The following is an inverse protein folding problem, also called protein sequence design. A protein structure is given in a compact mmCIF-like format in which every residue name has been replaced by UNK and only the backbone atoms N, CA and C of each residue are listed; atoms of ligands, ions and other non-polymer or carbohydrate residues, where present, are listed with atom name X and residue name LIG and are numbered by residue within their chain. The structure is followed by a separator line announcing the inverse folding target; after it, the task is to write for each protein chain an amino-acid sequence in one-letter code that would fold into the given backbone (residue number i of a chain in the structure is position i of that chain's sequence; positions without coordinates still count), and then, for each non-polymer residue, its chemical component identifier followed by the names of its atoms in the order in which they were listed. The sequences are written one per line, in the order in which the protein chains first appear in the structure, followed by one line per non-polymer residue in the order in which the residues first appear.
data_IF_869129458713
#
_entry.id   IF_869129458713
#
_cell.length_a   1.000
_cell.length_b   1.000
_cell.length_c   1.000
_cell.angle_alpha   90.00
_cell.angle_beta   90.00
_cell.angle_gamma   90.00
#
_symmetry.space_group_name_H-M   'P 1'
#
loop_
_entity.id
_entity.type
_entity.pdbx_description
1 polymer ?
#
# COMPACT_ATOMS: atom_id res chain seq x y z
N UNK A 1 7.23 -41.39 67.66
CA UNK A 1 7.92 -40.78 67.03
C UNK A 1 8.15 -40.61 65.42
N UNK A 2 7.01 -40.33 64.46
CA UNK A 2 7.57 -39.99 63.15
C UNK A 2 7.54 -39.10 62.38
N UNK A 3 8.86 -38.34 62.28
CA UNK A 3 9.29 -37.34 61.43
C UNK A 3 8.71 -37.73 60.50
N UNK A 4 7.93 -36.94 59.82
CA UNK A 4 7.61 -36.75 57.83
C UNK A 4 8.56 -35.65 57.76
N UNK A 5 9.43 -35.95 56.71
CA UNK A 5 10.33 -34.56 55.40
C UNK A 5 9.49 -34.48 54.76
N UNK A 6 9.35 -33.06 54.71
CA UNK A 6 8.52 -32.61 53.41
C UNK A 6 9.62 -32.55 51.68
N UNK A 7 9.28 -32.82 50.60
CA UNK A 7 9.91 -32.48 49.66
C UNK A 7 9.99 -31.35 49.06
N UNK A 8 11.70 -30.44 49.50
CA UNK A 8 11.64 -29.41 48.87
C UNK A 8 11.14 -29.26 47.39
N UNK A 9 10.32 -28.25 46.83
CA UNK A 9 9.73 -28.09 45.66
C UNK A 9 10.83 -26.69 45.06
N UNK A 10 11.84 -27.77 44.22
CA UNK A 10 12.62 -27.11 43.28
C UNK A 10 12.15 -26.46 42.32
N UNK A 11 11.68 -25.18 41.93
CA UNK A 11 11.31 -24.29 40.87
C UNK A 11 11.88 -23.96 40.11
N UNK A 12 11.90 -25.57 38.89
CA UNK A 12 12.74 -25.19 37.57
C UNK A 12 11.94 -23.68 36.93
N UNK A 13 12.94 -23.05 36.96
CA UNK A 13 12.30 -21.53 36.00
C UNK A 13 12.84 -22.11 34.58
N UNK A 14 11.82 -22.73 33.82
CA UNK A 14 11.97 -23.25 32.55
C UNK A 14 11.89 -21.51 31.77
N UNK A 15 13.21 -21.06 31.36
CA UNK A 15 12.94 -19.89 30.14
C UNK A 15 12.57 -20.37 29.17
N UNK A 16 11.60 -20.79 28.62
CA UNK A 16 10.87 -21.20 27.06
C UNK A 16 11.31 -20.05 26.54
N UNK A 17 12.63 -20.10 26.06
CA UNK A 17 12.98 -19.18 24.62
C UNK A 17 12.03 -19.45 23.66
N UNK A 18 11.29 -18.63 23.71
CA UNK A 18 10.27 -18.19 22.71
C UNK A 18 10.87 -18.44 21.46
N UNK A 19 11.13 -19.27 20.63
CA UNK A 19 11.80 -19.14 19.58
C UNK A 19 10.80 -17.96 18.04
N UNK A 20 12.01 -16.74 18.09
CA UNK A 20 11.05 -15.86 17.62
C UNK A 20 10.49 -16.42 16.57
N UNK A 21 9.58 -16.56 16.21
CA UNK A 21 9.36 -16.57 14.85
C UNK A 21 9.94 -16.25 13.86
N UNK A 22 10.56 -16.55 12.69
CA UNK A 22 11.22 -15.57 12.01
C UNK A 22 9.96 -15.22 11.02
N UNK A 23 10.48 -13.59 10.76
CA UNK A 23 9.80 -12.92 10.55
C UNK A 23 9.54 -13.18 8.93
N UNK A 24 8.34 -13.84 9.02
CA UNK A 24 7.91 -14.01 7.27
C UNK A 24 8.19 -12.93 6.38
N UNK A 25 9.04 -12.90 5.53
CA UNK A 25 8.96 -11.84 4.39
C UNK A 25 8.29 -11.35 3.63
N UNK A 26 7.24 -10.58 4.05
CA UNK A 26 5.73 -10.22 4.07
C UNK A 26 5.80 -10.03 2.38
N UNK A 27 6.76 -9.42 1.51
CA UNK A 27 7.10 -9.16 0.24
C UNK A 27 6.94 -10.43 -0.53
N UNK A 28 6.92 -11.67 0.21
CA UNK A 28 7.79 -12.29 -0.80
C UNK A 28 6.50 -13.22 -0.42
N UNK A 29 5.22 -12.96 0.03
CA UNK A 29 4.09 -13.67 -0.28
C UNK A 29 3.20 -13.40 -1.35
N UNK A 30 3.52 -12.13 -1.70
CA UNK A 30 2.77 -11.20 -2.99
C UNK A 30 3.86 -11.35 -3.93
N UNK A 31 4.78 -11.80 -4.01
CA UNK A 31 5.77 -12.11 -5.13
C UNK A 31 6.30 -13.32 -5.07
N UNK A 32 6.31 -14.19 -4.38
CA UNK A 32 6.22 -15.74 -4.88
C UNK A 32 5.17 -16.74 -4.37
N UNK A 33 5.36 -17.75 -5.33
CA UNK A 33 4.00 -18.86 -4.94
C UNK A 33 4.55 -19.63 -3.58
N UNK A 34 5.92 -19.83 -3.52
CA UNK A 34 6.49 -20.70 -1.98
C UNK A 34 8.01 -19.57 -1.43
N UNK A 35 7.54 -19.89 -0.21
CA UNK A 35 8.80 -19.36 0.65
C UNK A 35 9.94 -20.68 0.45
N UNK A 36 11.22 -20.68 0.91
CA UNK A 36 12.03 -21.66 0.76
C UNK A 36 12.98 -21.37 1.85
N UNK A 37 13.36 -22.30 2.12
CA UNK A 37 13.70 -22.49 4.45
C UNK A 37 14.99 -22.40 3.43
N UNK A 38 16.56 -21.34 4.41
CA UNK A 38 17.50 -21.08 3.71
C UNK A 38 18.23 -21.88 5.09
N UNK A 39 19.34 -22.51 4.67
CA UNK A 39 20.37 -22.95 6.16
C UNK A 39 20.77 -21.81 6.72
N UNK A 40 20.99 -22.00 8.24
CA UNK A 40 21.60 -21.01 8.82
C UNK A 40 23.27 -20.64 8.35
N UNK A 41 23.39 -19.14 8.44
CA UNK A 41 24.75 -18.82 7.73
C UNK A 41 25.47 -17.76 8.73
N UNK A 42 26.89 -18.42 8.66
CA UNK A 42 27.80 -17.32 9.19
C UNK A 42 27.78 -15.83 8.48
N UNK A 43 28.80 -14.72 8.58
CA UNK A 43 29.17 -13.90 8.16
C UNK A 43 30.75 -13.77 8.46
N UNK A 44 31.60 -13.83 7.45
CA UNK A 44 33.00 -14.16 6.78
C UNK A 44 33.31 -12.45 6.92
N UNK A 45 34.42 -12.42 7.66
CA UNK A 45 34.80 -10.73 7.43
C UNK A 45 36.62 -11.08 7.13
N UNK A 46 37.11 -10.04 5.64
CA UNK A 46 38.04 -10.14 5.27
C UNK A 46 38.52 -8.85 5.41
N UNK A 47 39.46 -8.38 6.25
CA UNK A 47 39.54 -6.80 5.87
C UNK A 47 38.06 -5.87 5.75
N UNK A 48 37.85 -4.75 5.11
CA UNK A 48 37.24 -4.12 4.68
C UNK A 48 35.52 -4.71 4.00
N UNK A 49 35.26 -6.27 3.92
CA UNK A 49 34.82 -6.51 3.30
C UNK A 49 33.96 -8.02 3.75
N UNK A 50 32.41 -7.99 4.20
CA UNK A 50 32.01 -9.08 5.06
C UNK A 50 31.36 -10.18 3.39
N UNK A 51 31.26 -11.31 4.06
CA UNK A 51 30.22 -12.03 3.30
C UNK A 51 29.94 -12.99 3.32
N UNK A 52 28.41 -13.02 3.56
CA UNK A 52 27.64 -14.11 3.99
C UNK A 52 27.03 -14.96 2.64
N UNK A 53 27.26 -16.24 2.95
CA UNK A 53 26.55 -17.56 2.30
C UNK A 53 25.70 -18.42 2.79
N UNK A 54 24.42 -18.30 2.21
CA UNK A 54 23.78 -19.48 2.35
C UNK A 54 22.76 -20.52 1.54
N UNK A 55 22.36 -21.25 1.58
CA UNK A 55 21.90 -22.33 0.65
C UNK A 55 20.21 -23.04 0.97
N UNK A 56 19.85 -23.11 -0.12
CA UNK A 56 18.13 -23.33 0.27
C UNK A 56 18.63 -24.73 0.20
N UNK A 57 16.44 -24.83 1.16
CA UNK A 57 16.10 -26.68 0.95
C UNK A 57 16.23 -26.68 -0.36
N UNK A 58 15.71 -28.51 -0.88
CA UNK A 58 15.08 -28.42 -2.04
C UNK A 58 14.23 -27.84 -2.61
N UNK A 59 13.87 -27.36 -3.79
CA UNK A 59 12.84 -27.00 -3.94
C UNK A 59 12.30 -27.91 -5.35
N UNK A 60 11.49 -28.85 -4.71
CA UNK A 60 10.51 -29.98 -5.56
C UNK A 60 9.80 -29.32 -6.48
N UNK A 61 9.49 -27.92 -6.45
CA UNK A 61 8.02 -27.81 -7.79
C UNK A 61 9.10 -27.05 -8.54
N UNK A 62 8.74 -26.73 -10.09
CA UNK A 62 9.15 -25.90 -11.15
C UNK A 62 9.06 -24.28 -10.47
N UNK A 63 10.31 -24.03 -10.61
CA UNK A 63 10.80 -22.58 -10.62
C UNK A 63 11.43 -21.74 -11.35
N UNK A 64 11.75 -20.57 -12.09
CA UNK A 64 12.77 -20.15 -13.40
C UNK A 64 12.70 -18.77 -11.95
N UNK A 65 12.43 -18.42 -11.15
CA UNK A 65 12.82 -17.38 -10.36
C UNK A 65 13.14 -17.56 -8.68
N UNK A 66 13.99 -16.90 -8.21
CA UNK A 66 14.15 -16.55 -7.02
C UNK A 66 14.24 -15.04 -6.56
N UNK A 67 13.25 -14.58 -5.46
CA UNK A 67 13.08 -13.74 -4.83
C UNK A 67 13.31 -13.66 -3.30
N UNK A 68 13.91 -12.79 -2.75
CA UNK A 68 14.69 -12.16 -1.11
C UNK A 68 14.37 -11.09 -0.48
N UNK A 69 14.21 -11.09 0.59
CA UNK A 69 13.57 -10.11 1.30
C UNK A 69 14.63 -10.13 2.19
N UNK A 70 15.53 -8.62 2.54
CA UNK A 70 16.50 -8.52 3.48
C UNK A 70 16.61 -7.00 4.03
N UNK A 71 17.21 -6.68 5.26
CA UNK A 71 17.67 -5.06 5.68
C UNK A 71 19.08 -5.25 5.60
N UNK A 72 19.67 -4.21 4.95
CA UNK A 72 20.77 -3.98 4.89
C UNK A 72 21.36 -2.82 4.82
N UNK A 73 22.00 -1.91 5.90
CA UNK A 73 22.46 -0.50 6.12
C UNK A 73 23.56 0.08 5.03
N UNK A 74 24.32 -1.14 4.57
CA UNK A 74 25.49 -1.01 3.05
C UNK A 74 24.56 -0.67 2.31
N UNK A 75 24.50 0.66 1.35
CA UNK A 75 23.78 0.68 0.31
C UNK A 75 24.42 0.26 -1.20
N UNK A 76 25.51 -0.45 -0.82
CA UNK A 76 26.10 -0.87 -2.12
C UNK A 76 26.76 -2.73 -2.12
N UNK A 77 25.81 -3.07 -0.90
CA UNK A 77 25.65 -4.63 -1.19
C UNK A 77 25.35 -5.47 -2.47
N UNK A 78 25.76 -6.52 -2.42
CA UNK A 78 25.71 -6.88 -3.78
C UNK A 78 25.45 -8.20 -3.56
N UNK A 79 24.42 -9.30 -4.39
CA UNK A 79 23.67 -10.56 -4.04
C UNK A 79 24.46 -11.13 -5.67
N UNK A 80 24.56 -12.76 -4.91
CA UNK A 80 24.84 -13.40 -6.91
C UNK A 80 23.99 -14.89 -6.23
N UNK A 81 23.77 -15.67 -6.68
CA UNK A 81 22.98 -16.88 -7.18
C UNK A 81 23.57 -18.03 -8.07
N UNK A 82 23.64 -19.16 -7.32
CA UNK A 82 23.80 -20.64 -7.48
C UNK A 82 23.10 -21.35 -7.80
N UNK A 83 23.29 -22.39 -8.75
CA UNK A 83 22.32 -23.46 -8.45
C UNK A 83 23.03 -25.21 -8.72
N UNK A 84 22.02 -25.71 -7.83
CA UNK A 84 23.07 -27.08 -7.86
C UNK A 84 22.73 -27.75 -9.12
N UNK A 85 23.42 -28.25 -10.07
CA UNK A 85 23.79 -28.93 -10.80
C UNK A 85 24.40 -30.61 -11.16
N UNK A 86 24.27 -31.26 -12.06
CA UNK A 86 24.80 -32.54 -11.91
C UNK A 86 26.46 -32.24 -11.75
N UNK A 87 27.04 -32.61 -10.56
CA UNK A 87 28.41 -32.60 -10.22
C UNK A 87 29.03 -31.83 -9.30
N UNK A 88 27.65 -30.86 -8.95
CA UNK A 88 28.31 -29.55 -7.97
C UNK A 88 27.79 -28.49 -8.18
N UNK A 89 27.75 -27.20 -7.49
CA UNK A 89 27.65 -25.89 -7.69
C UNK A 89 28.04 -25.46 -9.31
N UNK A 90 26.61 -25.18 -9.70
CA UNK A 90 27.14 -23.78 -10.95
C UNK A 90 27.82 -22.95 -10.89
N UNK A 91 27.71 -22.06 -11.85
CA UNK A 91 28.53 -21.37 -12.21
C UNK A 91 27.36 -19.64 -10.87
N UNK A 92 28.17 -18.46 -10.15
CA UNK A 92 27.40 -17.82 -9.73
C UNK A 92 26.85 -16.22 -10.82
N UNK A 93 25.82 -16.42 -10.57
CA UNK A 93 24.74 -14.90 -11.57
C UNK A 93 25.00 -13.95 -10.44
N UNK A 94 25.02 -12.73 -11.24
CA UNK A 94 24.28 -11.68 -10.64
C UNK A 94 22.41 -11.68 -10.26
N UNK A 95 22.51 -11.14 -8.60
CA UNK A 95 21.08 -11.05 -8.44
C UNK A 95 21.09 -9.70 -8.55
N UNK A 96 19.79 -8.74 -8.64
CA UNK A 96 19.38 -7.40 -8.77
C UNK A 96 19.01 -7.04 -7.70
N UNK A 97 18.76 -6.38 -6.71
CA UNK A 97 18.48 -6.08 -5.30
C UNK A 97 18.14 -4.09 -5.67
N UNK A 98 16.71 -4.34 -5.16
CA UNK A 98 15.76 -3.12 -5.42
C UNK A 98 15.58 -2.83 -3.66
N UNK A 99 16.63 -1.46 -3.35
CA UNK A 99 16.31 -0.73 -2.08
C UNK A 99 14.85 -0.31 -1.79
N UNK A 100 14.53 0.17 -1.10
CA UNK A 100 13.91 0.91 -0.36
C UNK A 100 14.50 1.79 -0.47
N UNK A 101 13.67 3.11 -0.55
CA UNK A 101 13.87 4.59 -0.76
C UNK A 101 14.18 5.47 0.55
N UNK A 102 13.85 4.92 1.57
CA UNK A 102 13.47 5.46 3.12
C UNK A 102 14.22 4.59 4.16
N UNK A 103 14.82 3.14 3.56
CA UNK A 103 14.92 2.27 5.26
C UNK A 103 16.14 1.68 4.67
N UNK A 104 16.49 0.43 5.30
CA UNK A 104 17.47 -0.52 4.91
C UNK A 104 17.23 -1.49 4.06
N UNK A 105 15.50 -1.26 4.08
CA UNK A 105 14.72 -2.62 3.44
C UNK A 105 15.47 -2.91 1.83
N UNK A 106 15.58 -3.83 1.65
CA UNK A 106 15.21 -4.47 0.22
C UNK A 106 14.74 -5.77 0.01
N UNK A 107 14.57 -5.29 -1.52
CA UNK A 107 13.96 -7.23 -2.10
C UNK A 107 14.94 -7.38 -3.29
N UNK A 108 15.45 -8.56 -3.24
CA UNK A 108 16.45 -9.26 -4.35
C UNK A 108 15.56 -10.28 -5.47
N UNK A 109 16.25 -10.36 -6.44
CA UNK A 109 15.84 -11.82 -7.39
C UNK A 109 16.69 -12.14 -8.33
N UNK A 110 16.14 -12.90 -8.88
CA UNK A 110 17.37 -13.46 -10.02
C UNK A 110 15.69 -14.32 -10.62
N UNK A 111 15.92 -14.13 -12.35
CA UNK A 111 15.07 -14.79 -13.39
C UNK A 111 16.06 -14.93 -14.37
N UNK A 112 15.05 -16.41 -15.32
CA UNK A 112 15.83 -16.78 -16.14
C UNK A 112 14.83 -17.25 -17.02
N UNK A 113 15.22 -18.04 -17.75
CA UNK A 113 13.98 -18.97 -19.03
C UNK A 113 14.33 -20.27 -18.70
N UNK A 114 15.02 -20.78 -17.73
CA UNK A 114 15.57 -21.63 -17.14
C UNK A 114 14.89 -22.73 -16.35
N UNK A 115 13.71 -23.10 -16.11
CA UNK A 115 12.94 -23.86 -15.56
C UNK A 115 13.39 -25.27 -14.91
N UNK A 116 13.65 -25.08 -13.53
CA UNK A 116 14.22 -25.85 -12.62
C UNK A 116 13.06 -26.66 -11.25
N UNK A 117 13.43 -27.67 -11.34
CA UNK A 117 12.96 -28.89 -10.12
C UNK A 117 13.59 -29.83 -9.79
N UNK A 118 13.33 -29.78 -8.18
CA UNK A 118 14.28 -30.79 -7.42
C UNK A 118 15.49 -30.48 -7.39
N UNK A 119 15.99 -28.98 -7.32
CA UNK A 119 17.37 -27.88 -7.19
C UNK A 119 17.42 -27.50 -5.96
N UNK A 120 18.53 -27.30 -5.38
CA UNK A 120 18.78 -26.07 -4.88
C UNK A 120 19.01 -24.84 -5.02
N UNK A 121 19.46 -24.08 -4.58
CA UNK A 121 20.51 -22.95 -4.86
C UNK A 121 21.37 -22.26 -3.54
N UNK A 122 22.06 -21.64 -4.14
CA UNK A 122 22.96 -20.88 -3.03
C UNK A 122 23.16 -19.30 -3.17
N UNK A 123 23.06 -18.75 -2.33
CA UNK A 123 22.83 -17.32 -2.26
C UNK A 123 25.05 -16.87 -1.76
N UNK A 124 24.96 -16.21 -2.29
CA UNK A 124 26.42 -15.18 -1.68
C UNK A 124 26.13 -13.79 -1.69
N UNK A 125 26.18 -12.92 -0.25
CA UNK A 125 26.03 -11.54 0.03
C UNK A 125 27.37 -10.60 0.19
N UNK A 126 27.98 -10.17 -0.81
CA UNK A 126 28.89 -9.02 -0.06
C UNK A 126 28.51 -7.66 -0.11
N UNK A 127 29.27 -6.96 1.31
CA UNK A 127 28.65 -5.51 2.28
C UNK A 127 30.01 -5.31 2.69
N UNK A 128 29.94 -4.43 2.93
CA UNK A 128 30.84 -3.18 3.99
C UNK A 128 30.75 -3.82 5.30
N UNK A 129 31.72 -4.20 6.18
CA UNK A 129 32.44 -5.19 7.65
C UNK A 129 32.09 -4.06 8.05
N UNK A 130 31.21 -4.65 9.55
CA UNK A 130 30.87 -3.56 10.52
C UNK A 130 29.03 -2.82 10.66
N UNK A 131 28.97 -3.13 8.78
CA UNK A 131 27.31 -2.48 9.28
C UNK A 131 26.34 -3.55 8.68
N UNK A 132 25.31 -3.60 9.24
CA UNK A 132 24.03 -4.24 9.43
C UNK A 132 23.38 -5.03 8.52
N UNK A 133 23.28 -6.36 8.43
CA UNK A 133 22.86 -7.08 7.03
C UNK A 133 21.82 -8.31 7.94
N UNK A 134 20.88 -8.43 7.24
CA UNK A 134 19.76 -9.48 7.74
C UNK A 134 19.10 -10.05 6.36
N UNK A 135 19.08 -11.18 6.39
CA UNK A 135 18.27 -11.77 5.36
C UNK A 135 17.20 -12.24 6.03
N UNK A 136 16.04 -12.17 5.61
CA UNK A 136 14.53 -12.25 5.82
C UNK A 136 14.31 -13.44 5.51
N UNK A 137 14.18 -13.51 4.24
CA UNK A 137 14.02 -14.59 3.83
C UNK A 137 13.73 -14.97 2.35
N UNK A 138 13.69 -15.94 1.86
CA UNK A 138 13.17 -16.56 0.18
C UNK A 138 12.25 -17.58 0.09
N UNK A 139 12.06 -16.80 -1.38
CA UNK A 139 10.72 -17.48 -1.98
C UNK A 139 10.92 -17.82 -3.29
N UNK A 140 10.78 -18.70 -4.21
CA UNK A 140 10.79 -18.87 -5.69
C UNK A 140 9.62 -18.61 -6.36
N UNK A 141 9.10 -18.13 -7.44
CA UNK A 141 8.17 -18.74 -8.72
C UNK A 141 8.28 -19.37 -9.98
N UNK A 142 7.56 -19.37 -10.48
CA UNK A 142 7.09 -19.93 -12.05
C UNK A 142 5.77 -19.39 -12.58
N UNK A 143 6.87 -18.43 -13.69
CA UNK A 143 6.04 -17.65 -14.39
C UNK A 143 5.31 -17.81 -15.41
N UNK A 144 4.85 -18.86 -15.90
CA UNK A 144 4.40 -19.43 -16.50
C UNK A 144 2.98 -19.09 -16.95
N UNK A 145 2.49 -18.42 -15.56
CA UNK A 145 1.07 -18.39 -15.64
C UNK A 145 1.43 -16.79 -15.18
N UNK A 146 2.00 -16.01 -15.56
CA UNK A 146 1.97 -14.73 -15.01
C UNK A 146 1.65 -13.79 -16.13
N UNK A 147 1.28 -13.97 -17.51
CA UNK A 147 1.20 -13.49 -18.56
C UNK A 147 -0.69 -12.31 -18.73
N UNK A 148 -0.62 -11.20 -18.69
CA UNK A 148 -1.44 -10.38 -18.23
C UNK A 148 -2.61 -10.84 -19.87
N UNK A 149 -3.41 -12.08 -19.28
CA UNK A 149 -4.02 -12.61 -20.38
C UNK A 149 -5.33 -11.74 -20.94
N UNK A 150 -5.41 -11.30 -21.78
CA UNK A 150 -6.12 -10.98 -22.76
C UNK A 150 -7.59 -11.39 -22.44
N UNK A 151 -8.86 -10.73 -22.04
CA UNK A 151 -10.04 -11.18 -21.92
C UNK A 151 -10.38 -10.86 -23.22
N UNK A 152 -11.46 -11.63 -23.80
CA UNK A 152 -11.80 -12.18 -25.05
C UNK A 152 -13.00 -10.18 -25.24
N UNK A 153 -12.27 -9.54 -26.04
CA UNK A 153 -13.43 -8.14 -26.07
C UNK A 153 -14.78 -8.27 -26.58
N UNK A 154 -15.73 -7.41 -25.49
CA UNK A 154 -16.97 -7.71 -26.78
C UNK A 154 -18.40 -6.53 -25.61
N UNK A 155 -17.93 -6.62 -24.21
CA UNK A 155 -18.99 -6.08 -23.78
C UNK A 155 -18.03 -4.88 -23.13
N UNK A 156 -19.32 -3.97 -22.90
CA UNK A 156 -19.16 -2.44 -22.55
C UNK A 156 -18.96 -2.40 -20.82
N UNK A 157 -18.04 -1.88 -19.99
CA UNK A 157 -17.61 -2.54 -18.51
C UNK A 157 -19.36 -1.84 -17.83
N UNK A 158 -20.02 -2.07 -17.30
CA UNK A 158 -20.89 -1.68 -16.26
C UNK A 158 -20.16 -0.47 -15.58
N UNK A 159 -20.37 0.32 -15.99
CA UNK A 159 -20.82 1.87 -14.83
C UNK A 159 -21.37 1.85 -14.04
N UNK A 160 -21.32 2.86 -12.65
CA UNK A 160 -21.98 3.34 -11.70
C UNK A 160 -22.91 4.16 -12.20
N UNK A 161 -23.58 4.75 -11.59
CA UNK A 161 -24.03 6.57 -11.71
C UNK A 161 -23.24 7.26 -10.93
N UNK A 162 -23.33 8.13 -12.28
CA UNK A 162 -22.54 9.50 -11.86
C UNK A 162 -23.09 10.18 -10.97
N UNK A 163 -23.22 10.17 -9.81
CA UNK A 163 -23.61 11.69 -8.74
C UNK A 163 -23.39 12.74 -8.84
N UNK A 164 -22.05 12.72 -9.19
CA UNK A 164 -21.17 13.97 -9.45
C UNK A 164 -20.75 15.10 -7.86
N UNK A 165 -21.14 14.74 -7.16
CA UNK A 165 -21.06 14.56 -5.36
C UNK A 165 -19.70 13.98 -4.55
N UNK A 166 -19.01 13.04 -5.73
CA UNK A 166 -18.00 12.89 -5.38
C UNK A 166 -16.45 13.28 -5.81
N UNK A 167 -15.92 14.31 -5.66
CA UNK A 167 -14.57 14.36 -6.07
C UNK A 167 -13.40 13.09 -5.32
N UNK A 168 -12.99 12.85 -6.73
CA UNK A 168 -11.77 11.88 -6.38
C UNK A 168 -10.86 12.39 -5.83
N UNK A 169 -9.56 12.09 -4.98
CA UNK A 169 -8.54 12.56 -4.53
C UNK A 169 -7.72 12.92 -5.85
N UNK A 170 -6.63 14.26 -5.76
CA UNK A 170 -5.53 14.66 -7.12
C UNK A 170 -5.06 13.13 -7.22
N UNK A 171 -4.86 12.85 -8.44
CA UNK A 171 -4.05 11.87 -8.81
C UNK A 171 -2.49 11.98 -9.45
N UNK A 172 -1.88 11.76 -8.85
CA UNK A 172 -0.16 11.67 -8.99
C UNK A 172 0.15 11.01 -10.41
N UNK A 173 0.26 11.53 -11.59
CA UNK A 173 0.44 10.95 -13.11
C UNK A 173 1.72 9.88 -12.66
N UNK A 174 1.46 8.98 -13.90
CA UNK A 174 2.65 8.15 -14.07
C UNK A 174 3.63 9.21 -14.86
N UNK A 175 3.11 10.07 -15.48
CA UNK A 175 4.17 10.82 -16.22
C UNK A 175 4.61 12.34 -14.97
N UNK A 176 3.93 12.27 -13.82
CA UNK A 176 4.37 13.22 -12.67
C UNK A 176 5.56 12.40 -11.84
N UNK A 177 5.32 10.77 -11.82
CA UNK A 177 6.72 9.62 -10.33
C UNK A 177 7.12 9.50 -11.89
N UNK A 178 7.01 9.55 -13.55
CA UNK A 178 8.50 9.27 -13.82
C UNK A 178 8.53 7.63 -14.23
N UNK A 179 7.03 6.93 -14.18
CA UNK A 179 6.78 5.84 -14.82
C UNK A 179 7.72 4.83 -16.12
N UNK A 180 7.99 4.13 -15.94
CA UNK A 180 8.76 3.31 -16.64
C UNK A 180 7.57 2.98 -17.44
N UNK A 181 7.86 2.50 -19.25
CA UNK A 181 7.22 2.26 -20.11
C UNK A 181 6.32 0.82 -20.05
N UNK A 182 4.81 0.58 -19.94
CA UNK A 182 4.26 -0.78 -19.79
C UNK A 182 5.11 -1.68 -20.90
N UNK A 183 4.96 -3.15 -20.62
CA UNK A 183 5.72 -3.84 -21.58
C UNK A 183 4.58 -4.98 -22.10
N UNK A 184 4.24 -4.54 -23.60
CA UNK A 184 3.35 -4.53 -23.98
C UNK A 184 1.95 -4.14 -24.48
N UNK A 185 0.86 -4.62 -24.62
CA UNK A 185 -0.24 -3.86 -24.15
C UNK A 185 -1.12 -4.02 -23.53
N UNK A 186 -1.62 -3.33 -22.37
CA UNK A 186 -2.63 -3.09 -21.82
C UNK A 186 -4.05 -3.61 -21.97
N UNK A 187 -4.30 -4.49 -21.31
CA UNK A 187 -5.26 -5.06 -21.31
C UNK A 187 -6.66 -4.95 -20.59
N UNK A 188 -8.13 -4.13 -20.92
CA UNK A 188 -8.94 -3.52 -20.03
C UNK A 188 -9.02 -4.88 -18.70
N UNK A 189 -8.88 -3.86 -17.93
CA UNK A 189 -9.25 -4.34 -16.63
C UNK A 189 -10.57 -5.51 -15.95
N UNK A 190 -11.49 -4.74 -16.65
CA UNK A 190 -13.34 -5.00 -16.38
C UNK A 190 -14.21 -5.15 -17.67
N UNK A 191 -13.66 -6.52 -18.40
CA UNK A 191 -14.28 -6.43 -19.94
C UNK A 191 -15.49 -7.16 -19.15
N UNK A 192 -15.83 -7.72 -18.09
CA UNK A 192 -17.07 -7.95 -17.90
C UNK A 192 -17.75 -7.06 -16.72
N UNK A 193 -17.45 -6.10 -16.57
CA UNK A 193 -17.52 -5.08 -15.17
C UNK A 193 -16.42 -5.27 -14.09
N UNK A 194 -16.85 -4.46 -13.12
CA UNK A 194 -16.27 -4.58 -11.74
C UNK A 194 -16.79 -5.14 -10.97
N UNK A 195 -15.84 -5.96 -10.01
CA UNK A 195 -16.38 -7.06 -8.93
C UNK A 195 -15.88 -6.75 -7.44
N UNK A 196 -14.53 -6.20 -7.39
CA UNK A 196 -14.38 -6.37 -6.40
C UNK A 196 -12.96 -4.60 -6.42
N UNK A 197 -13.13 -4.52 -4.98
CA UNK A 197 -11.81 -3.10 -4.54
C UNK A 197 -11.11 -4.30 -3.34
N UNK A 198 -9.46 -4.38 -3.60
CA UNK A 198 -8.87 -4.64 -2.65
C UNK A 198 -7.68 -4.23 -2.55
N UNK A 199 -7.55 -3.98 -0.43
CA UNK A 199 -7.09 -2.98 -0.41
C UNK A 199 -5.33 -4.28 -0.13
N UNK A 200 -4.43 -3.64 -0.31
CA UNK A 200 -3.13 -4.19 -0.06
C UNK A 200 -2.56 -3.03 0.69
N UNK A 201 -1.50 -3.94 1.25
CA UNK A 201 -0.38 -2.87 1.82
C UNK A 201 0.91 -3.05 0.83
N UNK A 202 2.33 -2.59 0.65
CA UNK A 202 3.43 -2.78 0.00
C UNK A 202 4.03 -3.31 0.85
N UNK A 203 4.19 -4.19 1.90
CA UNK A 203 5.07 -5.09 2.92
C UNK A 203 5.94 -4.81 3.35
N UNK A 204 6.27 -2.98 3.35
CA UNK A 204 7.46 -2.50 3.08
C UNK A 204 7.36 -1.35 2.47
N UNK A 205 8.37 -0.45 1.69
CA UNK A 205 8.77 0.28 0.70
C UNK A 205 7.77 1.81 1.73
N UNK A 206 7.72 2.19 2.84
CA UNK A 206 6.72 3.69 3.45
C UNK A 206 7.26 4.85 3.06
N UNK A 207 6.61 5.55 3.06
CA UNK A 207 6.49 6.74 2.68
C UNK A 207 5.59 7.88 3.27
N UNK A 208 5.78 8.94 3.51
CA UNK A 208 4.84 10.19 4.25
C UNK A 208 4.83 10.55 3.21
N UNK A 209 5.96 11.40 2.43
CA UNK A 209 6.40 12.34 1.48
C UNK A 209 5.53 12.36 -0.13
N UNK A 210 5.35 13.15 -0.48
CA UNK A 210 5.10 13.14 -2.03
C UNK A 210 6.06 12.80 -2.73
N UNK A 211 7.60 12.80 -2.39
CA UNK A 211 8.69 12.89 -2.97
C UNK A 211 9.53 11.45 -2.32
N UNK A 212 9.06 11.11 -1.73
CA UNK A 212 8.93 9.72 -0.80
C UNK A 212 8.53 8.97 -1.45
N UNK A 213 7.17 9.24 -2.02
CA UNK A 213 5.77 7.97 -2.34
C UNK A 213 6.65 8.04 -3.63
N UNK A 214 7.23 9.44 -4.86
CA UNK A 214 7.86 8.73 -5.98
C UNK A 214 8.71 7.81 -6.03
N UNK A 215 9.72 7.98 -5.22
CA UNK A 215 10.72 7.01 -4.93
C UNK A 215 10.47 5.57 -4.68
N UNK A 216 9.66 5.05 -3.97
CA UNK A 216 9.02 4.23 -3.52
C UNK A 216 7.97 3.05 -4.46
N UNK A 217 7.16 4.09 -5.00
CA UNK A 217 6.77 3.66 -6.12
C UNK A 217 7.11 3.29 -7.62
N UNK A 218 8.06 3.73 -7.89
CA UNK A 218 9.27 3.33 -8.70
C UNK A 218 10.37 2.28 -8.51
N UNK A 219 10.26 1.89 -7.14
CA UNK A 219 11.34 1.05 -6.74
C UNK A 219 10.19 -0.78 -6.99
N UNK A 220 8.99 -0.24 -6.67
CA UNK A 220 8.06 -1.17 -6.42
C UNK A 220 7.20 -1.75 -8.14
N UNK A 221 7.63 -0.50 -9.13
CA UNK A 221 7.74 -0.94 -10.34
C UNK A 221 9.06 -1.56 -11.05
N UNK A 222 10.01 -1.03 -10.11
CA UNK A 222 11.37 -1.84 -10.76
C UNK A 222 11.22 -3.03 -10.05
N UNK A 223 10.92 -3.66 -9.20
CA UNK A 223 10.85 -5.20 -8.80
C UNK A 223 9.92 -5.78 -9.16
N UNK A 224 8.41 -5.42 -10.16
CA UNK A 224 7.82 -6.24 -10.50
C UNK A 224 8.15 -6.31 -12.19
N UNK A 225 8.73 -5.26 -12.34
CA UNK A 225 9.03 -5.14 -13.71
C UNK A 225 10.25 -6.46 -13.89
N UNK A 226 11.48 -6.10 -13.21
CA UNK A 226 12.84 -6.23 -13.18
C UNK A 226 13.37 -7.42 -12.32
N UNK A 227 12.81 -7.78 -11.49
CA UNK A 227 12.83 -9.32 -10.55
C UNK A 227 11.46 -9.80 -11.14
N UNK A 228 10.20 -9.87 -10.88
CA UNK A 228 9.43 -10.69 -11.11
C UNK A 228 9.40 -10.91 -12.79
N UNK A 229 9.31 -9.58 -13.65
CA UNK A 229 8.73 -9.38 -14.69
C UNK A 229 7.93 -9.51 -15.22
N UNK A 230 6.72 -8.71 -14.55
CA UNK A 230 5.08 -8.83 -14.81
C UNK A 230 5.62 -7.37 -16.15
N UNK A 231 4.66 -7.39 -16.64
CA UNK A 231 4.35 -6.13 -17.86
C UNK A 231 4.22 -4.79 -16.73
N UNK A 232 4.10 -4.82 -15.61
CA UNK A 232 3.98 -3.39 -14.94
C UNK A 232 3.61 -3.36 -13.53
N UNK A 233 3.99 -2.43 -12.80
CA UNK A 233 3.48 -2.04 -11.44
C UNK A 233 2.28 -2.99 -11.18
N UNK A 234 2.14 -3.55 -10.23
CA UNK A 234 0.71 -4.95 -10.15
C UNK A 234 -0.61 -4.13 -9.93
N UNK A 235 -0.67 -2.80 -8.98
CA UNK A 235 -1.46 -2.43 -8.78
C UNK A 235 -2.15 -1.36 -9.24
N UNK A 236 -3.59 -0.80 -9.29
CA UNK A 236 -3.94 0.79 -10.13
C UNK A 236 -3.93 1.36 -9.24
N UNK A 237 -3.90 1.61 -7.88
CA UNK A 237 -3.56 2.72 -7.27
C UNK A 237 -2.88 2.59 -6.35
N UNK A 238 -1.92 3.27 -5.71
CA UNK A 238 -1.06 3.58 -4.63
C UNK A 238 -1.22 4.55 -3.64
N UNK A 239 -1.55 4.57 -2.64
CA UNK A 239 -1.65 5.11 -1.72
C UNK A 239 -0.18 5.80 -0.45
N UNK A 240 0.53 6.73 -0.27
CA UNK A 240 1.66 7.00 0.52
C UNK A 240 0.42 7.56 2.01
N UNK A 241 1.29 7.29 3.18
CA UNK A 241 1.19 7.52 4.60
C UNK A 241 0.53 9.18 4.63
N UNK A 242 0.80 9.90 3.80
CA UNK A 242 0.77 11.39 3.56
C UNK A 242 -0.44 11.71 2.89
N UNK A 243 -1.73 10.58 2.46
CA UNK A 243 -2.75 10.78 1.67
C UNK A 243 -2.29 10.81 0.04
N UNK A 244 -1.30 11.36 -0.16
CA UNK A 244 -1.04 10.76 -1.92
C UNK A 244 -1.09 9.56 -2.54
N UNK A 245 -1.59 10.26 -3.34
CA UNK A 245 -2.83 8.75 -4.70
C UNK A 245 -2.00 8.96 -6.34
N UNK A 246 -1.50 7.76 -6.21
CA UNK A 246 -0.16 7.54 -7.30
C UNK A 246 -1.19 6.62 -8.24
N UNK A 247 -1.09 7.09 -9.48
CA UNK A 247 -1.47 6.35 -10.86
C UNK A 247 -0.36 5.15 -11.04
N UNK A 248 -0.78 3.71 -10.54
CA UNK A 248 -0.22 2.19 -11.16
C UNK A 248 -0.30 2.30 -12.47
N UNK A 249 -1.16 1.12 -12.68
CA UNK A 249 -1.17 0.65 -14.11
C UNK A 249 -1.62 1.92 -15.25
N UNK A 250 -1.45 1.84 -16.52
CA UNK A 250 -1.56 2.96 -17.51
C UNK A 250 -3.01 2.62 -17.94
N UNK A 251 -4.11 3.51 -17.13
CA UNK A 251 -5.67 3.53 -17.88
C UNK A 251 -5.91 5.09 -17.72
N UNK A 252 -5.03 6.18 -17.66
CA UNK A 252 -5.16 7.74 -18.01
C UNK A 252 -3.40 7.92 -18.26
N UNK A 253 -3.93 9.18 -19.61
CA UNK A 253 -2.38 9.76 -19.87
C UNK A 253 -2.65 11.70 -19.23
N UNK A 254 -1.75 12.05 -19.19
CA UNK A 254 -2.13 13.07 -18.33
C UNK A 254 -2.84 14.11 -19.07
N UNK A 255 -3.55 13.90 -20.10
CA UNK A 255 -4.69 14.96 -20.64
C UNK A 255 -5.85 14.24 -19.95
N UNK A 256 -5.89 13.57 -19.40
CA UNK A 256 -7.53 12.52 -18.46
C UNK A 256 -7.33 12.76 -17.28
N UNK A 257 -8.56 13.24 -16.80
CA UNK A 257 -8.41 13.46 -15.50
C UNK A 257 -9.34 12.02 -15.03
N UNK A 258 -9.18 11.60 -13.75
CA UNK A 258 -9.68 10.16 -12.99
C UNK A 258 -11.33 10.52 -13.17
N UNK A 259 -11.88 11.78 -13.33
CA UNK A 259 -12.88 12.46 -12.76
C UNK A 259 -13.79 11.96 -14.35
N UNK A 260 -13.06 11.91 -14.99
CA UNK A 260 -13.67 11.07 -16.44
C UNK A 260 -13.99 9.99 -16.67
N UNK A 261 -13.59 9.19 -15.71
CA UNK A 261 -14.11 7.80 -15.31
C UNK A 261 -13.20 6.95 -16.49
N UNK A 262 -11.82 6.73 -16.56
CA UNK A 262 -11.40 5.89 -17.69
C UNK A 262 -11.55 4.50 -17.49
N UNK A 263 -11.52 3.86 -18.54
CA UNK A 263 -11.37 2.28 -18.37
C UNK A 263 -10.04 1.60 -17.71
N UNK A 264 -9.94 1.31 -16.96
CA UNK A 264 -9.06 0.79 -15.79
C UNK A 264 -8.29 -0.57 -16.54
N UNK A 265 -6.93 -0.47 -16.38
CA UNK A 265 -6.11 -1.38 -17.13
C UNK A 265 -5.65 -2.77 -16.02
N UNK A 266 -6.06 -3.91 -16.57
CA UNK A 266 -5.38 -5.07 -15.94
C UNK A 266 -4.34 -4.83 -15.18
N UNK A 267 -4.19 -5.49 -13.74
CA UNK A 267 -3.52 -5.35 -12.83
C UNK A 267 -3.03 -6.98 -12.84
N UNK A 268 -1.97 -7.23 -11.79
CA UNK A 268 -1.11 -8.75 -11.48
C UNK A 268 -0.94 -8.78 -9.72
N UNK A 269 -2.38 -8.05 -9.22
CA UNK A 269 -1.77 -7.87 -7.70
C UNK A 269 -2.94 -9.45 -6.82
N UNK A 270 -3.67 -9.96 -7.13
CA UNK A 270 -4.34 -11.24 -6.80
C UNK A 270 -4.07 -12.16 -8.22
N UNK A 271 -3.29 -12.84 -7.54
CA UNK A 271 -3.13 -14.65 -8.56
C UNK A 271 -5.00 -15.06 -8.55
N UNK A 272 -5.22 -15.28 -9.93
CA UNK A 272 -6.38 -15.56 -10.57
C UNK A 272 -7.53 -14.68 -10.31
N UNK A 273 -7.57 -13.48 -9.62
CA UNK A 273 -8.60 -12.64 -9.18
C UNK A 273 -8.61 -11.44 -9.68
N UNK A 274 -7.51 -10.60 -10.95
CA UNK A 274 -7.48 -9.94 -11.28
C UNK A 274 -8.27 -8.74 -11.89
N UNK A 275 -9.17 -9.94 -13.06
CA UNK A 275 -9.83 -9.36 -14.13
C UNK A 275 -11.14 -8.96 -13.03
N UNK A 276 -11.78 -7.57 -13.25
CA UNK A 276 -13.02 -7.30 -12.25
C UNK A 276 -12.25 -6.57 -11.24
N UNK A 277 -10.97 -6.86 -10.70
CA UNK A 277 -10.50 -6.20 -9.11
C UNK A 277 -9.56 -4.78 -9.34
N UNK A 278 -10.06 -4.25 -8.34
CA UNK A 278 -9.54 -2.93 -8.64
C UNK A 278 -8.18 -3.06 -7.34
N UNK A 279 -7.08 -3.14 -7.86
CA UNK A 279 -6.35 -3.72 -6.88
C UNK A 279 -5.73 -1.89 -6.17
N UNK A 280 -5.55 -1.50 -4.83
CA UNK A 280 -5.39 -0.27 -4.12
C UNK A 280 -3.83 -0.89 -2.80
N UNK A 281 -2.84 -0.40 -3.11
CA UNK A 281 -1.71 -0.87 -2.40
C UNK A 281 -1.11 0.71 -1.64
N UNK A 282 -1.79 0.49 0.31
CA UNK A 282 -1.25 1.35 1.14
C UNK A 282 0.30 0.87 1.28
N UNK A 283 1.63 2.02 0.92
CA UNK A 283 3.14 1.99 1.27
C UNK A 283 3.31 1.76 2.59
N UNK A 284 4.05 0.93 2.76
CA UNK A 284 3.97 0.71 4.37
C UNK A 284 4.34 -1.01 4.52
N UNK A 285 3.94 -1.16 5.90
CA UNK A 285 4.00 -2.42 6.57
C UNK A 285 3.43 -2.47 7.63
N UNK A 286 2.60 -3.20 7.64
CA UNK A 286 1.48 -2.80 8.56
C UNK A 286 0.44 -4.45 9.37
N UNK A 287 1.64 -5.17 9.43
CA UNK A 287 1.36 -6.82 10.03
C UNK A 287 2.55 -6.82 11.02
N UNK A 288 1.91 -6.30 12.51
CA UNK A 288 2.54 -6.53 13.82
C UNK A 288 2.17 -7.82 13.93
N UNK A 289 2.90 -8.65 15.18
CA UNK A 289 4.57 -8.23 15.27
C UNK A 289 5.62 -8.69 14.42
N UNK A 290 5.35 -8.84 12.90
CA UNK A 290 5.92 -9.17 12.38
C UNK A 290 7.90 -8.70 12.26
N UNK A 291 8.45 -9.93 12.83
CA UNK A 291 10.45 -9.10 12.71
C UNK A 291 10.32 -7.48 13.65
N UNK A 292 9.30 -7.32 14.27
CA UNK A 292 9.32 -5.34 14.97
C UNK A 292 9.38 -4.91 13.78
N UNK A 293 10.07 -4.82 12.56
CA UNK A 293 9.42 -3.70 11.46
C UNK A 293 8.34 -3.60 11.12
N UNK A 294 7.16 -4.49 10.89
CA UNK A 294 6.08 -4.12 10.47
C UNK A 294 5.14 -3.58 11.51
N UNK A 295 5.03 -2.69 12.06
CA UNK A 295 4.58 -1.70 12.75
C UNK A 295 3.30 -0.58 12.75
N UNK A 296 3.49 -0.44 11.41
CA UNK A 296 2.85 0.86 10.76
C UNK A 296 1.53 0.94 11.21
N UNK A 297 0.79 1.44 11.78
CA UNK A 297 -0.75 2.19 11.40
C UNK A 297 -0.92 3.02 10.53
N UNK A 298 -2.25 2.70 9.59
CA UNK A 298 -2.62 4.14 8.49
C UNK A 298 -3.06 5.44 9.39
N UNK A 299 -2.46 6.20 8.90
CA UNK A 299 -2.56 7.44 9.18
C UNK A 299 -3.95 8.16 8.88
N UNK A 300 -4.91 9.17 9.57
CA UNK A 300 -5.83 10.18 8.79
C UNK A 300 -5.88 10.43 7.33
N UNK A 301 -4.99 11.15 7.00
CA UNK A 301 -4.46 11.33 5.77
C UNK A 301 -4.95 10.14 5.13
N UNK A 302 -4.29 9.14 4.95
CA UNK A 302 -4.25 7.61 3.57
C UNK A 302 -5.73 7.13 4.22
N UNK A 303 -6.15 7.29 5.16
CA UNK A 303 -7.31 6.60 5.39
C UNK A 303 -8.44 7.48 4.86
N UNK A 304 -8.17 8.91 5.15
CA UNK A 304 -9.77 9.59 4.23
C UNK A 304 -8.95 9.45 2.56
N UNK A 305 -8.24 9.23 2.31
CA UNK A 305 -7.95 9.32 0.54
C UNK A 305 -8.59 8.18 -0.22
N UNK A 306 -8.11 6.97 1.01
CA UNK A 306 -9.09 5.62 0.87
C UNK A 306 -10.03 5.51 0.74
N UNK A 307 -11.31 6.26 1.89
CA UNK A 307 -12.57 6.34 1.73
C UNK A 307 -12.99 7.08 0.99
N UNK A 308 -12.59 8.09 0.30
CA UNK A 308 -12.81 9.01 -0.55
C UNK A 308 -12.80 8.28 -2.22
N UNK A 309 -11.58 7.42 -2.44
CA UNK A 309 -11.17 6.72 -3.69
C UNK A 309 -12.22 5.53 -3.57
N UNK A 310 -12.32 4.92 -2.71
CA UNK A 310 -13.53 3.57 -2.62
C UNK A 310 -14.79 4.43 -2.61
N UNK A 311 -15.18 5.49 -2.58
CA UNK A 311 -16.18 5.37 -2.57
C UNK A 311 -16.35 6.66 -4.10
N UNK A 312 -15.57 6.83 -4.69
CA UNK A 312 -15.57 7.51 -5.75
C UNK A 312 -15.64 6.38 -6.86
N UNK A 313 -14.92 5.44 -6.50
CA UNK A 313 -14.56 3.90 -7.60
C UNK A 313 -16.36 2.98 -7.54
N UNK A 314 -16.77 3.27 -6.21
CA UNK A 314 -18.02 2.60 -5.93
C UNK A 314 -18.87 3.39 -6.62
N UNK A 315 -19.39 4.50 -6.94
CA UNK A 315 -20.09 5.50 -7.72
C UNK A 315 -19.52 5.23 -8.88
N UNK A 316 -18.37 5.34 -9.69
CA UNK A 316 -18.56 5.70 -11.03
C UNK A 316 -18.29 3.97 -11.77
N UNK A 317 -17.57 3.15 -11.10
CA UNK A 317 -17.43 1.80 -11.37
C UNK A 317 -18.40 0.94 -10.95
N UNK A 318 -19.63 0.87 -10.13
CA UNK A 318 -20.59 0.10 -10.16
C UNK A 318 -19.77 -0.78 -8.91
N UNK A 319 -18.86 -0.64 -8.34
CA UNK A 319 -18.53 -1.87 -6.70
C UNK A 319 -18.91 -1.76 -5.84
N UNK A 320 -20.05 -2.48 -5.05
CA UNK A 320 -20.52 -2.05 -4.13
C UNK A 320 -19.44 -2.16 -2.87
N UNK A 321 -19.19 -1.61 -1.87
CA UNK A 321 -18.95 -1.27 -0.87
C UNK A 321 -18.38 -2.72 0.10
N UNK A 322 -19.50 -3.33 0.19
CA UNK A 322 -19.54 -4.80 0.69
C UNK A 322 -18.78 -5.56 0.04
N UNK A 323 -17.89 -5.36 -1.46
CA UNK A 323 -17.21 -5.96 -2.07
C UNK A 323 -15.80 -5.57 -1.93
N UNK A 324 -15.79 -4.92 -0.61
CA UNK A 324 -14.13 -3.96 -0.40
C UNK A 324 -13.24 -5.43 -0.12
N UNK A 325 -12.11 -5.90 -0.21
CA UNK A 325 -11.50 -6.95 -0.01
C UNK A 325 -10.33 -7.13 0.72
N UNK A 326 -9.66 -7.85 1.86
CA UNK A 326 -8.33 -7.53 2.35
C UNK A 326 -7.80 -8.49 0.93
N UNK A 327 -6.08 -8.41 0.60
CA UNK A 327 -5.57 -9.28 -0.03
C UNK A 327 -6.00 -10.92 0.11
N UNK A 328 -5.54 -11.12 1.63
CA UNK A 328 -6.06 -12.55 2.45
C UNK A 328 -7.27 -12.93 2.49
N UNK A 329 -8.11 -12.20 1.84
CA UNK A 329 -9.23 -12.80 1.57
C UNK A 329 -9.46 -13.64 0.22
N UNK A 330 -8.24 -13.82 -0.39
CA UNK A 330 -8.52 -14.60 -1.61
C UNK A 330 -7.32 -15.62 -1.65
N UNK A 331 -6.24 -14.95 -0.96
CA UNK A 331 -5.17 -16.05 -1.26
C UNK A 331 -4.42 -15.98 0.26
N UNK A 332 -3.49 -16.82 0.44
CA UNK A 332 -2.71 -17.64 1.72
C UNK A 332 -1.84 -15.80 1.95
N UNK A 333 -2.16 -14.76 2.34
CA UNK A 333 -1.26 -13.79 2.47
C UNK A 333 -1.28 -13.30 3.74
N UNK A 334 -0.84 -12.79 3.97
CA UNK A 334 -0.77 -11.77 5.12
C UNK A 334 -1.54 -10.45 4.73
N UNK A 335 -0.93 -10.24 3.29
CA UNK A 335 -1.54 -8.66 3.05
C UNK A 335 -2.93 -8.21 2.95
N UNK A 336 -3.45 -7.39 3.69
CA UNK A 336 -3.11 -6.00 3.89
C UNK A 336 -2.33 -5.80 5.21
N UNK A 337 -2.14 -6.67 5.73
CA UNK A 337 -1.46 -6.54 7.45
C UNK A 337 -2.59 -6.73 8.23
N UNK A 338 -2.43 -6.96 9.77
CA UNK A 338 -3.27 -6.98 10.64
C UNK A 338 -3.73 -5.90 10.86
N UNK A 339 -3.02 -4.61 11.05
CA UNK A 339 -3.53 -3.32 11.59
C UNK A 339 -4.52 -2.57 10.52
N UNK A 340 -4.51 -2.80 9.32
CA UNK A 340 -4.77 -2.59 8.00
C UNK A 340 -6.66 -3.65 7.95
N UNK A 341 -6.03 -4.29 8.03
CA UNK A 341 -7.42 -5.87 8.21
C UNK A 341 -8.55 -5.71 8.96
N UNK A 342 -8.32 -5.20 10.21
CA UNK A 342 -9.13 -4.80 10.85
C UNK A 342 -10.40 -3.53 10.49
N UNK A 343 -9.45 -2.72 9.76
CA UNK A 343 -10.48 -1.48 9.34
C UNK A 343 -11.15 -1.97 8.34
N UNK A 344 -11.33 -2.88 7.69
CA UNK A 344 -12.16 -3.32 6.30
C UNK A 344 -13.49 -3.06 7.09
N UNK A 345 -14.61 -3.63 8.24
CA UNK A 345 -15.63 -2.92 8.34
C UNK A 345 -16.54 -1.71 8.14
N UNK A 346 -15.67 -0.96 9.06
CA UNK A 346 -15.53 0.42 9.35
C UNK A 346 -15.01 1.15 8.31
N UNK A 347 -14.01 1.00 7.85
CA UNK A 347 -14.08 1.30 6.00
C UNK A 347 -15.23 1.22 5.32
N UNK A 348 -16.01 0.14 4.61
CA UNK A 348 -17.32 0.16 4.50
C UNK A 348 -18.01 0.92 4.73
N UNK A 349 -18.57 1.07 6.02
CA UNK A 349 -19.50 1.74 6.57
C UNK A 349 -19.43 2.95 5.97
N UNK A 350 -18.18 3.62 6.16
CA UNK A 350 -17.64 5.37 6.04
C UNK A 350 -17.44 5.11 4.44
N UNK A 351 -17.36 4.69 3.54
CA UNK A 351 -17.27 4.22 2.04
C UNK A 351 -18.94 4.74 1.61
N UNK A 352 -19.48 3.87 2.42
CA UNK A 352 -21.19 3.79 2.00
C UNK A 352 -21.90 4.67 2.69
N UNK A 353 -21.37 5.85 3.92
CA UNK A 353 -21.40 7.09 4.36
C UNK A 353 -21.13 8.13 3.30
N UNK A 354 -19.57 7.93 2.60
CA UNK A 354 -19.38 8.97 1.57
C UNK A 354 -20.25 9.13 0.59
N UNK A 355 -20.82 7.85 0.28
CA UNK A 355 -21.94 7.82 -1.11
C UNK A 355 -23.36 8.24 -1.06
N UNK A 356 -23.59 8.43 0.58
CA UNK A 356 -24.89 9.10 0.70
C UNK A 356 -24.49 10.77 0.94
N UNK A 357 -23.27 11.34 1.24
CA UNK A 357 -23.16 12.72 2.07
C UNK A 357 -22.61 13.28 0.88
N UNK A 358 -21.47 12.65 -0.07
CA UNK A 358 -20.53 13.62 -0.81
C UNK A 358 -19.62 14.34 -0.03
N UNK A 359 -18.38 14.44 -0.81
CA UNK A 359 -17.54 15.55 -0.73
C UNK A 359 -17.60 16.96 -1.43
N UNK A 360 -18.24 17.18 -2.21
CA UNK A 360 -18.49 18.24 -3.86
C UNK A 360 -19.31 19.42 -2.42
N UNK A 361 -18.29 20.48 -2.76
CA UNK A 361 -18.88 21.41 -2.04
C UNK A 361 -20.21 21.53 -2.19
N UNK A 362 -21.07 22.01 -0.99
CA UNK A 362 -22.65 21.92 -0.42
C UNK A 362 -22.57 23.54 -1.26
N UNK A 363 -22.16 24.49 -1.12
CA UNK A 363 -21.70 25.36 -2.13
C UNK A 363 -20.41 26.58 -1.83
N UNK A 364 -20.40 27.51 -2.61
CA UNK A 364 -19.30 28.38 -2.51
C UNK A 364 -20.21 29.71 -1.55
N UNK A 365 -19.17 30.63 -0.86
CA UNK A 365 -19.75 32.04 -0.67
C UNK A 365 -18.13 32.76 -0.74
N UNK A 366 -18.35 34.30 -1.08
CA UNK A 366 -17.55 35.12 -1.10
C UNK A 366 -18.05 36.03 0.27
N UNK A 367 -16.93 35.73 1.32
CA UNK A 367 -17.16 36.67 2.34
C UNK A 367 -16.72 38.04 2.87
N UNK A 368 -17.65 38.89 3.36
CA UNK A 368 -16.88 40.16 3.43
C UNK A 368 -16.95 40.49 5.35
N UNK A 369 -16.14 40.79 5.94
CA UNK A 369 -15.94 41.53 7.36
C UNK A 369 -16.09 42.73 7.51
N UNK A 370 -16.73 43.55 8.14
CA UNK A 370 -16.67 44.87 8.86
C UNK A 370 -16.74 44.91 10.33
N UNK A 371 -15.64 46.14 10.62
CA UNK A 371 -16.10 46.49 12.39
C UNK A 371 -16.70 47.53 11.89
N UNK A 372 -17.89 47.78 13.05
CA UNK A 372 -18.34 49.64 12.95
C UNK A 372 -17.73 50.39 13.91
N UNK A 373 -18.08 51.63 13.88
CA UNK A 373 -17.81 52.32 14.66
C UNK A 373 -17.98 52.08 16.30
N UNK A 374 -18.80 51.22 16.65
CA UNK A 374 -18.87 50.93 17.84
C UNK A 374 -18.52 50.01 18.25
N UNK A 375 -17.72 48.99 17.30
CA UNK A 375 -16.96 47.63 17.52
C UNK A 375 -17.87 46.37 17.59
N UNK A 376 -18.64 46.51 16.42
CA UNK A 376 -19.74 45.54 16.26
C UNK A 376 -19.24 44.31 14.98
N UNK A 377 -18.55 43.50 14.70
CA UNK A 377 -18.00 42.75 13.45
C UNK A 377 -19.35 42.31 12.69
N UNK A 378 -19.35 42.86 11.76
CA UNK A 378 -21.01 42.84 10.72
C UNK A 378 -20.20 41.92 9.46
N UNK A 379 -20.65 40.64 9.45
CA UNK A 379 -20.46 39.49 8.17
C UNK A 379 -21.26 39.51 7.08
N UNK A 380 -21.07 39.90 6.12
CA UNK A 380 -22.04 39.41 5.00
C UNK A 380 -21.20 38.46 3.81
N UNK A 381 -21.90 38.24 3.03
CA UNK A 381 -21.88 37.23 2.13
C UNK A 381 -22.43 37.49 0.56
N UNK A 382 -21.70 36.58 -0.12
CA UNK A 382 -22.31 36.33 -1.17
C UNK A 382 -22.24 34.97 -1.56
N UNK A 383 -23.65 34.03 -1.86
CA UNK A 383 -23.79 33.10 -2.13
C UNK A 383 -23.33 32.59 -4.01
N UNK A 384 -22.14 32.37 -4.28
CA UNK A 384 -21.81 32.29 -5.64
C UNK A 384 -21.81 30.66 -6.08
N UNK A 385 -21.92 29.63 -5.17
CA UNK A 385 -22.94 28.18 -5.57
C UNK A 385 -23.76 27.84 -4.61
N UNK A 386 -24.52 27.52 -4.80
CA UNK A 386 -26.00 26.37 -3.86
C UNK A 386 -26.89 25.34 -4.39
N UNK A 387 -25.77 24.16 -3.98
CA UNK A 387 -25.37 23.08 -3.86
C UNK A 387 -26.33 21.95 -3.42
N UNK A 388 -27.64 22.64 -3.10
CA UNK A 388 -28.15 22.27 -1.80
C UNK A 388 -28.57 22.66 -0.21
N UNK A 389 -27.91 23.97 -0.09
CA UNK A 389 -27.36 24.04 1.59
C UNK A 389 -28.58 24.03 2.27
N UNK A 390 -29.14 23.23 3.35
CA UNK A 390 -30.39 23.06 3.41
C UNK A 390 -30.11 23.98 5.43
N UNK A 391 -29.43 24.39 5.62
CA UNK A 391 -28.78 25.68 6.65
C UNK A 391 -27.78 25.42 6.86
N UNK A 392 -27.55 26.94 7.90
CA UNK A 392 -26.03 27.60 7.97
C UNK A 392 -25.63 27.59 9.62
N UNK A 393 -24.50 27.56 9.57
CA UNK A 393 -24.14 27.45 11.65
C UNK A 393 -22.72 28.48 11.30
N UNK A 394 -23.07 29.79 12.05
CA UNK A 394 -21.37 30.68 12.60
C UNK A 394 -21.68 30.38 13.43
N UNK A 395 -20.32 30.18 13.84
CA UNK A 395 -19.28 29.88 15.36
C UNK A 395 -18.22 31.08 15.29
N UNK A 396 -18.01 31.58 16.28
CA UNK A 396 -17.19 32.13 17.19
C UNK A 396 -16.22 31.54 17.90
N UNK A 397 -14.99 31.97 17.54
CA UNK A 397 -14.37 30.90 18.84
C UNK A 397 -13.41 32.11 18.90
N UNK A 398 -13.21 32.07 20.82
CA UNK A 398 -12.38 33.24 21.86
C UNK A 398 -11.53 32.39 22.70
N UNK A 399 -10.47 32.25 22.58
CA UNK A 399 -9.48 31.84 23.21
C UNK A 399 -9.75 30.21 23.04
N UNK A 400 -9.96 29.79 21.99
CA UNK A 400 -10.16 28.27 21.38
C UNK A 400 -11.82 27.76 21.89
N UNK A 401 -12.46 28.55 22.81
CA UNK A 401 -14.05 27.95 22.99
C UNK A 401 -14.66 28.59 21.80
N UNK A 402 -15.60 27.66 21.22
CA UNK A 402 -16.29 27.63 20.00
C UNK A 402 -17.82 27.77 21.05
N UNK A 403 -18.17 28.99 20.58
CA UNK A 403 -19.70 30.01 20.56
C UNK A 403 -20.59 29.91 19.35
N UNK A 404 -21.97 29.24 19.64
CA UNK A 404 -22.42 29.62 18.23
C UNK A 404 -23.51 30.73 18.31
N UNK A 405 -22.86 31.83 17.16
CA UNK A 405 -23.66 32.84 17.38
C UNK A 405 -25.12 33.18 16.02
N UNK A 406 -25.15 31.78 15.41
CA UNK A 406 -26.19 31.72 14.27
C UNK A 406 -26.29 30.31 14.14
N UNK A 407 -27.49 30.02 13.77
CA UNK A 407 -27.72 28.18 13.21
C UNK A 407 -29.47 28.48 13.07
N UNK A 408 -29.57 28.05 11.73
CA UNK A 408 -30.77 27.92 10.93
C UNK A 408 -30.73 27.01 9.58
N UNK A 409 -32.14 26.53 10.00
CA UNK A 409 -32.63 25.77 8.48
C UNK A 409 -32.71 26.25 7.51
N UNK A 410 -33.32 27.84 7.70
CA UNK A 410 -33.47 28.41 6.22
C UNK A 410 -32.10 28.87 5.38
N UNK A 411 -32.64 29.98 4.55
CA UNK A 411 -32.06 30.67 3.74
C UNK A 411 -30.88 31.30 4.46
N UNK A 412 -29.82 31.60 4.01
CA UNK A 412 -29.06 32.52 4.75
C UNK A 412 -29.14 33.85 4.51
N UNK A 413 -28.75 34.59 5.56
CA UNK A 413 -29.74 35.67 5.61
C UNK A 413 -28.36 36.55 5.03
N UNK A 414 -28.81 38.01 4.41
CA UNK A 414 -27.59 38.34 3.65
C UNK A 414 -26.16 39.39 4.63
N UNK A 415 -26.40 39.14 5.80
CA UNK A 415 -25.73 40.15 6.76
C UNK A 415 -26.25 39.41 8.16
N UNK A 416 -25.17 39.22 8.60
CA UNK A 416 -25.57 39.00 10.52
C UNK A 416 -24.03 40.03 11.08
N UNK A 417 -24.71 40.46 12.11
CA UNK A 417 -24.36 41.69 12.85
C UNK A 417 -23.85 40.03 14.34
N UNK A 418 -22.48 40.66 14.66
CA UNK A 418 -21.79 39.80 16.13
C UNK A 418 -22.00 40.94 17.24
N UNK A 419 -22.59 41.57 17.78
CA UNK A 419 -22.54 41.89 18.85
C UNK A 419 -21.86 41.63 20.09
N UNK A 420 -21.35 40.18 20.51
CA UNK A 420 -20.69 39.52 21.17
C UNK A 420 -18.90 39.83 21.35
N UNK A 421 -18.75 40.57 20.25
CA UNK A 421 -17.09 40.69 20.18
C UNK A 421 -16.84 42.18 21.31
N UNK A 422 -16.50 41.57 22.10
CA UNK A 422 -15.64 42.91 23.25
C UNK A 422 -14.36 43.07 22.75
N UNK A 423 -14.62 44.57 22.55
CA UNK A 423 -13.57 45.45 21.78
C UNK A 423 -11.83 44.97 22.34
N UNK A 424 -11.42 44.37 20.75
CA UNK A 424 -9.84 44.20 21.09
C UNK A 424 -9.06 45.49 21.92
N UNK A 425 -8.27 44.85 23.39
CA UNK A 425 -7.68 46.08 23.59
C UNK A 425 -6.50 45.95 23.47
#
# INVERSE_FOLDING_TARGET
MSKRLLPSLALMLALVSAAAVPALGQILHDLTERTVLLAPSETVVAGKRATLTTTSSVVEAPFNGVVIQGYADDPNVKGWIRFEERGGWGAWQPMRLIRSATDGTFAGGYRDEIYRSGQRFELRFEFTAGTSFHLVGAGVFDNRNDEDRQAAGGIVPRYGKKTGHIIPPPLITRAEWGAAPFRGTPSPLAPNGYEYMTFHHAAGYSATTKEEGIRQVKAIQDLHQNVRGWSDIGYQFLIDRGGHLYQGRPFLDDATSLEEVPALALGAHVGGHNTGNIGVSLLGCYHPPEGSFCQEVITPEALETYIVLFAFLSERYGVEPELIRGHRDFSSTACPGDNNYVLLPSLREDVAQMLLTGNAPLGQAVLAASVDAVGVVRLAWEVVADNGIAGFRLVRVIDGTPEIIYESQAALPDLIADEGVRRPG
#
